data_IF_537862367783
#
_entry.id   IF_537862367783
#
_cell.length_a   1.000
_cell.length_b   1.000
_cell.length_c   1.000
_cell.angle_alpha   90.00
_cell.angle_beta   90.00
_cell.angle_gamma   90.00
#
_symmetry.space_group_name_H-M   'P 1'
#
loop_
_entity.id
_entity.type
_entity.pdbx_description
1 polymer ?
#
# COMPACT_ATOMS: atom_id res chain seq x y z
N UNK A 1 6.90 -2.87 -15.54
CA UNK A 1 7.13 -4.03 -16.02
C UNK A 1 7.09 -5.30 -14.69
N UNK A 2 6.75 -6.20 -14.56
CA UNK A 2 6.78 -7.61 -13.60
C UNK A 2 8.84 -8.11 -14.12
N UNK A 3 9.27 -7.83 -13.03
CA UNK A 3 10.92 -8.23 -13.17
C UNK A 3 11.15 -9.38 -12.30
N UNK A 4 10.40 -10.03 -11.34
CA UNK A 4 10.34 -11.26 -10.51
C UNK A 4 8.96 -11.76 -9.93
N UNK A 5 8.82 -12.80 -9.70
CA UNK A 5 7.51 -13.46 -9.85
C UNK A 5 6.93 -13.79 -10.98
N UNK A 6 5.88 -14.72 -10.96
CA UNK A 6 5.09 -15.41 -11.76
C UNK A 6 3.52 -14.96 -11.63
N UNK A 7 3.16 -13.65 -10.53
CA UNK A 7 2.14 -12.90 -10.57
C UNK A 7 0.89 -13.95 -9.47
N UNK A 8 1.57 -15.15 -9.14
CA UNK A 8 0.52 -16.13 -8.33
C UNK A 8 1.86 -16.56 -7.47
N UNK A 9 0.80 -16.99 -6.25
CA UNK A 9 1.69 -17.59 -4.84
C UNK A 9 2.60 -19.31 -5.17
N UNK A 10 3.82 -18.92 -4.91
CA UNK A 10 4.31 -20.17 -5.03
C UNK A 10 6.10 -20.12 -4.00
N UNK A 11 6.18 -21.33 -4.22
CA UNK A 11 7.32 -21.32 -3.79
C UNK A 11 8.38 -22.07 -4.40
N UNK A 12 8.40 -22.03 -6.04
CA UNK A 12 9.52 -22.22 -7.12
C UNK A 12 10.04 -21.14 -7.20
N UNK A 13 11.35 -21.57 -7.83
CA UNK A 13 12.41 -20.51 -8.12
C UNK A 13 11.98 -18.78 -9.12
N UNK A 14 10.60 -19.25 -9.75
CA UNK A 14 9.93 -17.77 -10.35
C UNK A 14 9.01 -17.39 -9.62
N UNK A 15 8.92 -18.08 -8.38
CA UNK A 15 7.29 -17.83 -7.87
C UNK A 15 7.74 -16.70 -6.34
N UNK A 16 7.10 -16.16 -5.76
CA UNK A 16 7.05 -15.74 -4.71
C UNK A 16 5.71 -15.59 -3.78
N UNK A 17 6.03 -15.87 -2.61
CA UNK A 17 4.50 -15.94 -1.55
C UNK A 17 5.14 -14.60 -0.65
N UNK A 18 3.92 -13.28 -0.78
CA UNK A 18 3.80 -12.26 -0.36
C UNK A 18 5.63 -11.50 -0.06
N UNK A 19 5.69 -11.10 -1.16
CA UNK A 19 7.41 -10.33 -1.10
C UNK A 19 7.11 -9.24 -0.26
N UNK A 20 7.40 -9.00 0.76
CA UNK A 20 7.54 -8.05 1.83
C UNK A 20 8.53 -6.46 1.50
N UNK A 21 9.83 -7.18 1.50
CA UNK A 21 10.55 -5.76 1.33
C UNK A 21 11.57 -5.93 0.13
N UNK A 22 12.36 -5.79 -0.35
CA UNK A 22 13.39 -5.17 -1.44
C UNK A 22 14.37 -4.69 -1.27
N UNK A 23 15.91 -5.32 -1.74
CA UNK A 23 16.99 -4.33 -1.64
C UNK A 23 17.36 -4.13 -3.86
N UNK A 24 18.21 -3.28 -3.68
CA UNK A 24 18.53 -3.34 -5.60
C UNK A 24 20.24 -3.10 -5.33
N UNK A 25 21.05 -4.01 -5.79
CA UNK A 25 22.33 -3.91 -5.76
C UNK A 25 22.92 -3.18 -7.05
N UNK A 26 24.42 -2.77 -6.75
CA UNK A 26 24.64 -2.05 -7.65
C UNK A 26 24.93 -1.98 -8.81
N UNK A 27 25.12 -3.51 -9.35
CA UNK A 27 24.03 -4.43 -10.71
C UNK A 27 23.26 -4.10 -10.85
N UNK A 28 22.70 -3.46 -10.24
CA UNK A 28 20.93 -3.68 -10.72
C UNK A 28 20.29 -5.17 -10.25
N UNK A 29 20.99 -6.25 -9.77
CA UNK A 29 20.19 -7.30 -8.98
C UNK A 29 19.25 -7.22 -7.89
N UNK A 30 18.12 -7.59 -7.51
CA UNK A 30 17.24 -7.52 -6.74
C UNK A 30 16.95 -8.65 -5.23
N UNK A 31 17.46 -8.35 -4.80
CA UNK A 31 17.11 -9.44 -3.32
C UNK A 31 15.64 -8.81 -2.71
N UNK A 32 15.03 -10.34 -2.42
CA UNK A 32 13.67 -9.98 -2.31
C UNK A 32 13.88 -10.84 -0.78
N UNK A 33 12.88 -10.02 0.20
CA UNK A 33 12.02 -10.69 1.42
C UNK A 33 11.02 -11.15 1.10
N UNK A 34 11.16 -13.09 0.59
CA UNK A 34 10.32 -13.64 -0.05
C UNK A 34 9.35 -14.39 1.51
N UNK A 35 8.64 -13.67 1.86
CA UNK A 35 8.02 -13.31 3.63
C UNK A 35 7.48 -14.89 3.43
N UNK A 36 6.67 -15.34 3.18
CA UNK A 36 5.77 -16.94 2.99
C UNK A 36 6.75 -18.07 2.63
N UNK A 37 7.57 -17.83 1.81
CA UNK A 37 8.34 -18.95 1.36
C UNK A 37 9.73 -18.86 2.69
N UNK A 38 9.60 -17.51 3.84
CA UNK A 38 10.87 -17.87 4.44
C UNK A 38 12.35 -17.96 4.42
N UNK A 39 12.47 -17.00 3.06
CA UNK A 39 13.63 -17.06 2.58
C UNK A 39 14.30 -15.61 1.80
N UNK A 40 15.49 -15.07 1.56
CA UNK A 40 15.78 -14.16 0.60
C UNK A 40 16.19 -14.78 -0.56
N UNK A 41 15.51 -14.24 -1.79
CA UNK A 41 16.04 -15.08 -3.13
C UNK A 41 16.36 -13.88 -3.69
N UNK A 42 17.25 -13.78 -4.45
CA UNK A 42 18.32 -12.62 -5.42
C UNK A 42 18.03 -13.25 -6.98
N UNK A 43 17.44 -12.29 -7.91
CA UNK A 43 17.21 -12.04 -9.00
C UNK A 43 18.31 -11.01 -9.87
N UNK A 44 19.23 -11.95 -10.91
CA UNK A 44 19.76 -11.04 -11.40
C UNK A 44 19.12 -10.16 -12.83
N UNK A 45 19.47 -9.35 -13.09
CA UNK A 45 19.13 -8.56 -14.88
C UNK A 45 18.99 -9.73 -15.84
N UNK A 46 17.29 -9.55 -16.25
CA UNK A 46 16.97 -10.41 -16.84
C UNK A 46 16.74 -11.43 -16.95
N UNK A 47 17.18 -12.17 -15.61
CA UNK A 47 16.73 -13.77 -14.92
C UNK A 47 15.53 -14.09 -14.93
N UNK A 48 15.13 -15.17 -15.65
CA UNK A 48 13.56 -16.03 -15.64
C UNK A 48 13.08 -16.86 -14.07
N UNK A 49 14.57 -16.69 -13.44
CA UNK A 49 14.42 -17.60 -12.06
C UNK A 49 14.77 -16.94 -10.92
N UNK A 50 14.69 -17.08 -9.78
CA UNK A 50 15.88 -16.00 -8.75
C UNK A 50 16.73 -17.62 -8.16
N UNK A 51 17.60 -16.95 -7.58
CA UNK A 51 18.41 -17.95 -6.35
C UNK A 51 18.40 -17.66 -5.06
N UNK A 52 18.47 -18.70 -4.24
CA UNK A 52 17.73 -18.55 -2.85
C UNK A 52 19.46 -17.95 -2.32
N UNK A 53 19.42 -17.21 -1.13
CA UNK A 53 20.98 -16.70 -1.13
C UNK A 53 20.97 -16.57 0.58
N UNK A 54 19.61 -16.56 1.08
CA UNK A 54 19.49 -16.88 2.85
C UNK A 54 17.84 -17.46 3.08
N UNK A 55 18.51 -18.17 4.47
CA UNK A 55 16.74 -19.24 4.97
C UNK A 55 16.61 -20.41 3.78
N UNK A 56 16.34 -21.56 4.01
CA UNK A 56 16.02 -22.83 3.56
C UNK A 56 14.59 -23.29 3.40
N UNK A 57 13.84 -22.28 3.13
CA UNK A 57 12.61 -22.42 1.75
C UNK A 57 11.79 -22.76 3.17
N UNK A 58 11.42 -22.96 4.13
CA UNK A 58 10.81 -23.16 5.80
C UNK A 58 11.01 -21.97 6.96
N UNK A 59 10.06 -21.94 7.60
CA UNK A 59 9.83 -21.36 9.25
C UNK A 59 10.54 -22.12 9.59
N UNK A 60 11.50 -21.25 10.85
CA UNK A 60 12.36 -22.27 11.83
C UNK A 60 13.31 -21.04 12.28
N UNK A 61 14.09 -21.53 13.71
CA UNK A 61 14.69 -20.61 14.31
C UNK A 61 16.62 -21.16 14.53
N UNK A 62 16.74 -21.85 13.46
CA UNK A 62 18.50 -21.96 13.96
C UNK A 62 19.08 -21.17 12.62
N UNK A 63 20.23 -21.18 12.68
CA UNK A 63 21.10 -19.93 12.27
C UNK A 63 21.43 -20.03 10.15
N UNK A 64 20.73 -21.24 10.48
CA UNK A 64 20.39 -21.56 8.40
C UNK A 64 19.02 -20.90 8.05
N UNK A 65 18.15 -20.82 9.02
CA UNK A 65 16.84 -20.59 9.25
C UNK A 65 15.66 -18.87 9.55
N UNK A 66 15.20 -18.81 8.46
CA UNK A 66 14.34 -17.11 8.90
C UNK A 66 12.93 -17.81 8.98
N UNK A 67 12.27 -16.92 9.53
CA UNK A 67 10.80 -16.58 9.74
C UNK A 67 9.75 -15.44 9.51
N UNK A 68 9.11 -15.56 8.73
CA UNK A 68 8.11 -14.05 7.70
C UNK A 68 9.00 -13.30 8.05
N UNK A 69 10.42 -13.17 7.42
CA UNK A 69 11.46 -12.18 7.09
C UNK A 69 10.67 -10.55 6.31
N UNK A 70 10.74 -9.51 6.58
CA UNK A 70 10.32 -8.40 6.41
C UNK A 70 11.24 -7.53 5.31
N UNK A 71 12.32 -7.41 5.21
CA UNK A 71 13.45 -6.23 4.81
C UNK A 71 15.28 -7.26 5.14
N UNK A 72 15.48 -7.16 3.44
CA UNK A 72 16.87 -7.55 3.89
C UNK A 72 17.26 -6.50 3.19
N UNK A 73 19.11 -5.78 3.45
CA UNK A 73 19.76 -4.83 2.93
C UNK A 73 20.92 -6.08 2.69
N UNK A 74 22.03 -5.09 2.10
CA UNK A 74 23.20 -5.79 1.35
C UNK A 74 23.84 -4.79 1.54
N UNK A 75 24.96 -4.52 2.34
CA UNK A 75 26.25 -3.92 2.11
C UNK A 75 27.59 -4.19 1.07
N UNK A 76 28.44 -3.38 0.20
CA UNK A 76 29.52 -3.61 -0.49
C UNK A 76 30.28 -4.76 -0.38
N UNK A 77 30.65 -5.33 0.36
CA UNK A 77 31.44 -6.42 0.29
C UNK A 77 30.30 -7.79 0.10
N UNK A 78 28.91 -7.57 0.16
CA UNK A 78 28.07 -9.00 -0.13
C UNK A 78 27.48 -9.41 0.82
N UNK A 79 27.57 -8.50 2.14
CA UNK A 79 27.56 -9.10 3.44
C UNK A 79 25.62 -8.45 3.74
N UNK A 80 24.57 -9.60 4.21
CA UNK A 80 23.32 -9.48 3.98
C UNK A 80 22.87 -9.06 5.60
N UNK A 81 22.36 -8.13 6.01
CA UNK A 81 21.24 -7.76 6.77
C UNK A 81 19.97 -8.25 6.83
N UNK A 82 19.62 -8.76 7.91
CA UNK A 82 17.68 -9.66 7.20
C UNK A 82 17.06 -9.13 8.74
N UNK A 83 16.04 -9.17 8.42
CA UNK A 83 14.95 -8.92 9.17
C UNK A 83 13.99 -9.74 9.76
N UNK A 84 13.70 -10.73 10.34
CA UNK A 84 13.85 -12.18 10.98
C UNK A 84 12.57 -12.03 12.06
N UNK A 85 11.43 -11.63 11.51
CA UNK A 85 10.51 -10.59 12.64
C UNK A 85 9.57 -11.61 13.46
N UNK A 86 9.48 -12.68 12.74
CA UNK A 86 8.57 -14.01 14.21
C UNK A 86 9.76 -14.43 14.84
N UNK A 87 11.24 -14.64 14.60
CA UNK A 87 12.10 -14.65 15.58
C UNK A 87 12.41 -13.56 16.45
N UNK A 88 12.03 -12.47 15.98
CA UNK A 88 12.08 -11.02 17.04
C UNK A 88 14.02 -10.84 16.80
N UNK A 89 14.27 -11.20 15.67
CA UNK A 89 15.72 -10.82 15.25
C UNK A 89 16.51 -10.12 14.72
N UNK A 90 17.41 -9.58 14.30
CA UNK A 90 18.68 -8.99 13.17
C UNK A 90 19.58 -9.87 12.77
N UNK A 91 19.56 -10.69 11.97
CA UNK A 91 20.81 -11.54 11.00
C UNK A 91 21.65 -10.43 10.26
N UNK A 92 22.76 -10.75 10.50
CA UNK A 92 23.91 -10.73 9.59
C UNK A 92 24.43 -12.48 8.84
N UNK A 93 24.34 -12.31 7.66
CA UNK A 93 24.79 -13.55 6.65
C UNK A 93 25.96 -13.08 5.82
N UNK A 94 27.14 -13.25 6.28
CA UNK A 94 27.90 -13.00 5.27
C UNK A 94 28.43 -13.51 3.91
N UNK A 95 29.05 -12.87 3.16
CA UNK A 95 28.89 -13.28 1.38
C UNK A 95 28.70 -14.66 1.44
N UNK A 96 27.66 -15.64 0.70
CA UNK A 96 28.21 -16.98 0.12
C UNK A 96 27.96 -17.48 1.38
N UNK A 97 27.64 -17.19 2.86
CA UNK A 97 27.71 -18.02 4.15
C UNK A 97 26.18 -18.85 4.11
N UNK A 98 26.29 -19.62 4.80
CA UNK A 98 24.72 -21.19 4.67
C UNK A 98 23.83 -21.29 6.13
N UNK A 99 24.67 -19.63 6.78
CA UNK A 99 23.86 -19.42 7.54
C UNK A 99 24.18 -17.90 8.34
N UNK A 100 23.19 -17.45 9.16
CA UNK A 100 23.20 -15.95 9.89
C UNK A 100 23.72 -16.26 11.19
N UNK A 101 24.60 -14.77 11.88
CA UNK A 101 24.60 -14.74 13.14
C UNK A 101 23.66 -13.49 13.62
N UNK A 102 23.17 -13.94 14.84
CA UNK A 102 22.12 -13.04 15.20
C UNK A 102 22.87 -11.54 15.82
N UNK A 103 22.91 -10.42 15.35
CA UNK A 103 23.06 -9.29 15.84
C UNK A 103 22.66 -9.07 16.67
N UNK A 104 21.27 -8.70 16.51
CA UNK A 104 20.73 -8.05 17.63
C UNK A 104 19.37 -9.05 17.98
N UNK A 105 18.90 -8.99 19.28
CA UNK A 105 17.41 -9.63 19.92
C UNK A 105 16.30 -8.87 20.19
N UNK A 106 15.19 -10.08 20.55
CA UNK A 106 14.05 -8.97 20.79
C UNK A 106 13.78 -7.67 20.43
N UNK A 107 14.17 -8.12 18.84
CA UNK A 107 13.81 -6.63 18.03
C UNK A 107 12.51 -7.29 17.26
N UNK A 108 11.34 -6.19 17.42
CA UNK A 108 10.13 -6.40 16.36
C UNK A 108 10.35 -5.65 14.96
N UNK A 109 11.56 -6.34 14.35
CA UNK A 109 12.15 -5.08 12.69
C UNK A 109 10.71 -5.19 12.03
N UNK A 110 10.70 -4.26 11.51
CA UNK A 110 10.05 -4.18 9.87
C UNK A 110 10.93 -3.59 9.14
N UNK A 111 11.70 -2.80 9.43
CA UNK A 111 12.21 -1.82 8.12
C UNK A 111 14.03 -1.95 8.30
N UNK A 112 14.98 -2.33 7.58
CA UNK A 112 16.47 -1.95 7.55
C UNK A 112 16.89 -0.45 6.37
N UNK A 113 17.99 0.18 6.85
CA UNK A 113 18.73 0.45 5.99
C UNK A 113 20.32 0.64 6.52
N UNK A 114 21.40 0.45 5.73
CA UNK A 114 22.88 0.66 5.93
C UNK A 114 22.92 2.57 5.62
N UNK A 115 24.25 2.86 6.04
CA UNK A 115 24.12 4.43 6.25
C UNK A 115 26.05 4.11 5.22
N UNK A 116 26.63 5.63 4.88
CA UNK A 116 27.41 5.16 4.18
C UNK A 116 28.92 5.23 4.84
N UNK A 117 28.93 5.13 6.44
CA UNK A 117 29.91 4.69 7.11
C UNK A 117 29.67 2.88 7.46
N UNK A 118 28.14 2.15 7.12
CA UNK A 118 28.13 0.39 6.93
C UNK A 118 27.66 0.48 8.14
N UNK A 119 26.91 1.35 9.01
CA UNK A 119 26.08 0.96 9.76
C UNK A 119 24.97 0.85 9.91
N UNK A 120 24.07 0.19 10.44
CA UNK A 120 22.69 -0.65 10.95
C UNK A 120 21.81 0.26 11.18
N UNK A 121 21.21 0.76 10.53
CA UNK A 121 19.76 1.54 11.33
C UNK A 121 18.57 0.34 11.15
N UNK A 122 17.51 -0.07 12.28
CA UNK A 122 16.60 -0.79 12.56
C UNK A 122 15.29 -0.09 13.03
N UNK A 123 14.35 -0.12 12.41
CA UNK A 123 12.70 0.69 12.78
C UNK A 123 11.90 -0.86 13.82
N UNK A 124 12.30 -0.76 14.81
CA UNK A 124 11.18 -1.83 15.94
C UNK A 124 10.02 -1.42 16.50
N UNK A 125 8.80 -1.95 15.95
CA UNK A 125 7.81 -1.63 15.21
C UNK A 125 7.12 -1.61 16.89
N UNK A 126 7.51 -2.60 17.54
CA UNK A 126 6.59 -2.95 18.69
C UNK A 126 7.03 -1.76 19.76
N UNK A 127 8.43 -1.17 20.05
CA UNK A 127 9.06 -0.31 20.78
C UNK A 127 8.89 0.92 20.33
N UNK A 128 8.44 0.93 19.14
CA UNK A 128 7.96 2.76 18.57
C UNK A 128 9.38 3.18 18.37
N UNK A 129 10.31 2.64 17.75
CA UNK A 129 11.55 3.89 17.80
C UNK A 129 12.80 2.95 16.39
N UNK A 130 13.34 3.97 16.65
CA UNK A 130 14.81 3.11 15.14
C UNK A 130 15.44 3.25 16.35
N UNK A 131 16.58 2.10 15.68
CA UNK A 131 18.11 1.73 16.38
C UNK A 131 19.16 1.85 15.88
N UNK A 132 20.27 2.31 15.75
CA UNK A 132 21.77 2.51 15.17
C UNK A 132 22.38 1.28 15.37
N UNK A 133 22.55 0.03 14.81
CA UNK A 133 23.49 -0.84 15.39
C UNK A 133 25.32 -0.43 14.87
N UNK A 134 26.53 -0.51 15.52
CA UNK A 134 26.15 -1.96 16.34
C UNK A 134 25.76 -1.06 17.89
N UNK A 135 26.13 0.24 18.51
CA UNK A 135 26.05 0.64 19.81
C UNK A 135 24.73 0.47 20.40
N UNK A 136 23.76 -0.08 19.56
CA UNK A 136 22.04 -0.49 19.61
C UNK A 136 21.71 1.41 20.29
N UNK A 137 22.04 2.08 19.62
CA UNK A 137 21.33 3.19 20.33
C UNK A 137 20.25 3.71 19.55
N UNK A 138 19.01 4.39 20.32
CA UNK A 138 17.99 4.57 19.59
C UNK A 138 18.28 6.25 19.04
N UNK A 139 18.20 6.10 17.50
CA UNK A 139 18.06 7.29 17.44
C UNK A 139 17.08 8.26 16.90
N UNK A 140 15.65 7.16 16.33
CA UNK A 140 14.23 7.89 16.52
C UNK A 140 13.44 7.59 17.40
N UNK A 141 12.05 8.38 17.59
CA UNK A 141 11.11 7.52 18.60
C UNK A 141 11.93 6.75 19.85
N UNK A 142 11.11 5.80 20.40
CA UNK A 142 11.74 5.34 21.77
C UNK A 142 10.65 6.55 22.92
N UNK A 143 10.30 7.45 22.62
CA UNK A 143 9.51 8.58 23.30
C UNK A 143 8.22 7.65 23.98
N UNK A 144 7.71 6.82 23.86
CA UNK A 144 6.80 5.90 23.75
C UNK A 144 5.97 5.88 22.69
N UNK A 145 4.70 5.26 22.68
CA UNK A 145 3.93 5.80 21.27
C UNK A 145 3.06 6.83 21.78
N UNK A 146 3.33 7.26 20.16
CA UNK A 146 2.35 8.75 20.29
C UNK A 146 2.45 9.25 19.04
N UNK A 147 1.91 10.75 18.74
CA UNK A 147 1.81 11.63 17.42
C UNK A 147 2.72 12.76 17.69
N UNK A 148 3.68 12.68 18.81
CA UNK A 148 4.57 14.15 19.21
C UNK A 148 5.68 14.30 17.96
N UNK A 149 6.52 14.91 18.29
CA UNK A 149 7.17 14.68 17.19
C UNK A 149 8.69 14.31 17.71
N UNK A 150 8.78 14.08 18.66
CA UNK A 150 9.45 12.95 19.24
C UNK A 150 9.11 11.57 19.73
N UNK A 151 8.14 11.18 18.91
CA UNK A 151 7.02 10.37 19.39
C UNK A 151 7.12 9.44 17.94
N UNK A 152 6.94 8.42 17.80
CA UNK A 152 6.02 7.20 16.58
C UNK A 152 5.14 6.49 17.45
N UNK A 153 4.61 5.72 16.45
CA UNK A 153 3.30 5.36 16.29
C UNK A 153 3.52 3.85 15.63
N UNK A 154 4.20 2.54 15.55
CA UNK A 154 4.25 1.35 14.64
C UNK A 154 5.07 1.37 13.11
N UNK A 155 6.40 2.43 13.92
CA UNK A 155 6.98 2.73 12.33
C UNK A 155 7.43 1.67 11.44
N UNK A 156 7.22 1.43 10.50
CA UNK A 156 7.47 0.54 9.71
C UNK A 156 8.56 0.83 8.49
N UNK A 157 8.84 0.99 7.08
CA UNK A 157 10.36 0.98 6.31
C UNK A 157 10.81 2.29 6.91
N UNK A 158 12.08 2.58 6.69
CA UNK A 158 12.68 3.37 6.82
C UNK A 158 13.93 3.88 5.53
N UNK A 159 14.13 4.79 5.48
CA UNK A 159 15.33 5.17 4.57
C UNK A 159 16.82 5.99 5.41
N UNK A 160 17.69 6.12 4.59
CA UNK A 160 18.94 6.83 5.60
C UNK A 160 19.50 7.48 4.19
N UNK A 161 19.55 8.71 3.97
CA UNK A 161 20.34 9.66 3.23
C UNK A 161 22.15 9.67 3.65
N UNK A 162 22.75 10.25 2.65
CA UNK A 162 24.33 10.29 2.88
C UNK A 162 24.46 11.02 4.01
N UNK A 163 23.66 12.24 4.40
CA UNK A 163 23.63 12.84 5.14
C UNK A 163 23.16 12.37 6.60
N UNK A 164 22.81 11.31 6.92
CA UNK A 164 22.63 10.14 7.68
C UNK A 164 21.25 10.64 8.81
N UNK A 165 20.47 11.80 7.53
CA UNK A 165 19.30 11.69 7.64
C UNK A 165 18.52 10.56 8.22
N UNK A 166 17.26 10.10 8.90
CA UNK A 166 16.39 8.86 8.72
C UNK A 166 15.41 9.37 8.42
N UNK A 167 15.05 8.70 7.23
CA UNK A 167 13.15 8.71 7.04
C UNK A 167 12.23 7.49 7.22
N UNK A 168 11.07 8.27 8.25
CA UNK A 168 10.57 6.93 9.07
C UNK A 168 8.94 6.87 8.45
N UNK A 169 8.63 5.81 7.89
CA UNK A 169 7.25 5.71 7.73
C UNK A 169 6.50 5.46 8.85
N UNK A 170 5.99 6.36 9.46
CA UNK A 170 5.33 6.36 10.53
C UNK A 170 4.14 5.81 10.58
N UNK A 171 3.68 5.00 10.10
CA UNK A 171 2.40 4.15 9.52
C UNK A 171 1.74 4.40 10.10
N UNK A 172 1.46 4.15 12.12
CA UNK A 172 0.14 4.42 13.23
C UNK A 172 -0.07 6.06 13.39
N UNK A 173 0.65 7.00 12.95
CA UNK A 173 0.02 8.43 12.86
C UNK A 173 -0.10 8.74 11.15
N UNK A 174 0.03 7.91 9.87
CA UNK A 174 -0.77 8.35 8.43
C UNK A 174 0.41 9.39 8.38
N UNK A 175 2.12 9.55 8.54
CA UNK A 175 2.37 10.38 8.30
C UNK A 175 4.11 9.84 7.62
N UNK A 176 5.15 10.79 7.39
CA UNK A 176 6.08 10.40 6.68
C UNK A 176 7.28 11.54 7.73
N UNK A 177 8.39 11.41 8.37
CA UNK A 177 9.03 11.85 9.30
C UNK A 177 10.31 12.01 9.27
N UNK A 178 11.42 12.89 9.02
CA UNK A 178 13.15 13.26 9.08
C UNK A 178 13.35 13.70 10.15
N UNK A 179 14.08 12.79 10.60
CA UNK A 179 15.23 13.16 11.82
C UNK A 179 16.49 13.27 10.83
N UNK A 180 17.20 14.40 11.51
CA UNK A 180 18.65 14.55 11.23
C UNK A 180 19.50 14.01 12.44
N UNK A 181 21.09 13.44 11.74
CA UNK A 181 21.73 13.30 12.97
C UNK A 181 21.82 14.17 14.14
N UNK A 182 21.46 13.70 15.14
CA UNK A 182 21.66 14.28 15.99
C UNK A 182 20.55 15.05 16.65
N UNK A 183 19.41 15.09 15.85
CA UNK A 183 17.76 16.07 16.58
C UNK A 183 17.38 14.86 17.25
N UNK A 184 16.68 15.70 18.26
CA UNK A 184 15.94 14.73 19.32
C UNK A 184 14.32 14.67 18.80
N UNK A 185 13.69 15.34 17.75
CA UNK A 185 12.45 15.60 17.28
C UNK A 185 12.22 15.81 15.82
N UNK A 186 11.71 14.87 14.82
CA UNK A 186 11.53 14.63 13.39
C UNK A 186 10.49 16.05 12.82
N UNK A 187 10.50 16.09 11.70
CA UNK A 187 10.25 17.31 10.96
C UNK A 187 9.20 16.22 10.04
N UNK A 188 7.82 16.81 10.48
CA UNK A 188 6.82 16.37 8.78
C UNK A 188 7.45 16.55 7.66
N UNK A 189 7.49 15.21 7.13
CA UNK A 189 7.64 15.93 5.02
C UNK A 189 6.81 15.14 4.26
N UNK A 190 5.54 14.04 4.79
CA UNK A 190 5.10 13.37 4.04
C UNK A 190 3.44 13.41 4.79
N UNK A 191 2.34 13.39 4.54
CA UNK A 191 1.43 13.17 5.25
C UNK A 191 0.52 14.20 6.01
N UNK A 192 0.16 15.57 5.68
CA UNK A 192 0.39 16.76 6.73
C UNK A 192 -0.76 16.78 7.18
N UNK A 193 -1.76 16.37 6.42
CA UNK A 193 -3.40 16.32 7.25
C UNK A 193 -3.63 14.88 7.53
N UNK A 194 -3.13 14.18 8.07
CA UNK A 194 -2.92 12.77 8.80
C UNK A 194 -3.85 11.67 7.53
N UNK A 195 -4.31 10.61 8.31
CA UNK A 195 -5.62 10.01 7.09
C UNK A 195 -6.40 10.17 6.31
N UNK A 196 -6.10 9.60 5.25
CA UNK A 196 -7.02 9.88 4.02
C UNK A 196 -6.44 9.53 2.92
N UNK A 197 -6.78 9.94 1.45
CA UNK A 197 -6.82 10.24 0.67
C UNK A 197 -6.48 11.32 -0.97
N UNK A 198 -6.56 12.53 0.02
CA UNK A 198 -5.99 13.68 -0.57
C UNK A 198 -4.60 13.94 -1.06
N UNK A 199 -4.51 15.14 -1.47
CA UNK A 199 -3.01 15.16 -1.71
C UNK A 199 -2.01 15.52 -0.84
N UNK A 200 -2.64 15.77 0.58
CA UNK A 200 -2.03 16.23 1.28
C UNK A 200 -1.93 15.46 2.67
N UNK A 201 -2.43 13.86 2.53
CA UNK A 201 -3.06 12.76 3.60
C UNK A 201 -1.89 11.45 2.75
N UNK A 202 -2.00 10.90 3.78
CA UNK A 202 -1.57 9.44 3.60
C UNK A 202 -2.80 8.40 3.86
N UNK A 203 -2.52 7.23 4.11
CA UNK A 203 -3.13 6.15 4.45
C UNK A 203 -1.84 4.74 4.74
N UNK A 204 -1.74 4.89 5.82
CA UNK A 204 -0.76 3.41 6.26
C UNK A 204 0.22 3.60 5.50
N UNK A 205 1.45 4.62 5.24
CA UNK A 205 3.04 4.73 4.29
C UNK A 205 3.19 3.69 5.24
N UNK A 206 3.76 2.76 4.18
CA UNK A 206 4.59 1.41 4.36
C UNK A 206 6.19 1.35 4.29
N UNK A 207 6.31 2.11 3.21
CA UNK A 207 7.90 2.33 2.54
C UNK A 207 8.27 3.78 2.25
N UNK A 208 9.38 4.63 2.51
CA UNK A 208 9.84 5.62 1.61
C UNK A 208 10.99 5.32 1.45
N UNK A 209 11.41 6.61 0.51
CA UNK A 209 12.80 6.27 -0.03
C UNK A 209 12.66 7.75 -0.52
N UNK A 210 13.86 8.69 -0.82
CA UNK A 210 14.26 10.37 -0.73
C UNK A 210 15.06 9.96 -1.92
N UNK A 211 15.14 10.78 -2.90
CA UNK A 211 16.20 11.47 -3.95
C UNK A 211 16.96 12.30 -3.33
N UNK A 212 18.36 12.42 -4.51
CA UNK A 212 19.34 13.61 -4.03
C UNK A 212 18.51 14.96 -4.01
N UNK A 213 17.76 15.46 -4.56
CA UNK A 213 16.81 17.30 -4.89
C UNK A 213 16.04 16.56 -3.81
N UNK A 214 16.38 15.70 -2.03
CA UNK A 214 15.30 15.37 -1.04
C UNK A 214 13.68 14.99 -1.67
N UNK A 215 13.07 14.69 -2.53
CA UNK A 215 11.95 14.21 -3.20
C UNK A 215 11.78 13.34 -2.50
N UNK A 216 10.86 13.28 -1.84
CA UNK A 216 10.25 11.94 -1.10
C UNK A 216 9.15 11.13 -1.78
N UNK A 217 9.43 9.54 -2.42
CA UNK A 217 8.18 8.80 -2.63
C UNK A 217 8.16 7.66 -1.56
N UNK A 218 6.27 7.90 -1.33
CA UNK A 218 5.77 7.02 -0.21
C UNK A 218 4.45 6.24 -1.03
N UNK A 219 5.21 4.85 -0.17
CA UNK A 219 4.20 3.84 -0.55
C UNK A 219 3.15 3.54 0.69
N UNK A 220 1.94 3.79 0.01
CA UNK A 220 0.78 3.37 0.65
C UNK A 220 0.05 2.26 0.84
N UNK A 221 0.23 1.44 2.01
CA UNK A 221 -0.49 -0.02 1.58
C UNK A 221 -2.10 0.21 1.60
N UNK A 222 -2.57 1.09 1.99
CA UNK A 222 -3.97 0.86 2.14
C UNK A 222 -4.61 2.09 0.62
N UNK A 223 -4.22 2.85 0.37
CA UNK A 223 -4.61 3.78 -0.93
C UNK A 223 -3.85 3.27 -2.15
N UNK A 224 -2.84 1.85 -1.80
CA UNK A 224 -2.99 1.23 -2.73
C UNK A 224 -1.45 2.19 -4.26
N UNK A 225 -0.98 3.08 -3.46
CA UNK A 225 -0.49 3.73 -4.54
C UNK A 225 1.31 4.22 -4.28
N UNK A 226 2.09 4.74 -4.86
CA UNK A 226 3.07 6.14 -4.57
C UNK A 226 3.07 7.37 -4.59
N UNK A 227 3.02 7.62 -3.97
CA UNK A 227 3.14 9.46 -3.67
C UNK A 227 4.35 9.95 -4.04
N UNK A 228 4.69 10.77 -4.58
CA UNK A 228 5.78 11.94 -4.86
C UNK A 228 5.70 13.13 -3.87
N UNK A 229 6.41 13.36 -3.13
CA UNK A 229 6.04 14.67 -2.39
C UNK A 229 7.79 15.60 -2.91
N UNK A 230 7.68 17.19 -2.89
CA UNK A 230 9.12 17.59 -3.02
C UNK A 230 8.93 18.54 -1.75
N UNK A 231 10.66 18.62 -1.61
CA UNK A 231 11.04 19.44 -0.67
C UNK A 231 10.31 20.51 -0.34
N UNK A 232 9.43 20.99 0.86
CA UNK A 232 8.94 21.90 1.30
C UNK A 232 7.65 22.40 0.70
N UNK A 233 7.40 21.04 -0.10
CA UNK A 233 5.80 21.47 -0.44
C UNK A 233 4.92 20.53 0.54
N UNK A 234 3.50 20.70 0.64
CA UNK A 234 2.86 20.35 1.53
C UNK A 234 1.86 19.39 0.96
N UNK A 235 1.58 19.15 -0.84
CA UNK A 235 0.94 18.05 -1.26
C UNK A 235 1.80 17.36 -2.40
N UNK A 236 1.36 16.33 -2.59
CA UNK A 236 1.79 15.45 -3.16
C UNK A 236 1.16 14.75 -5.04
N UNK A 237 1.88 14.10 -5.52
CA UNK A 237 1.54 13.83 -6.73
C UNK A 237 1.33 12.35 -6.91
N UNK A 238 0.12 11.82 -7.19
CA UNK A 238 0.51 9.70 -7.59
C UNK A 238 1.24 9.80 -8.99
N UNK A 239 2.33 9.01 -8.67
CA UNK A 239 2.70 8.59 -9.34
C UNK A 239 3.01 6.57 -9.94
N UNK A 240 2.57 5.84 -9.16
CA UNK A 240 2.44 4.72 -9.38
C UNK A 240 0.85 4.20 -8.42
N UNK A 241 0.56 3.42 -8.63
CA UNK A 241 -1.22 2.93 -8.54
C UNK A 241 -2.35 4.04 -8.32
N UNK A 242 -3.08 3.56 -7.46
CA UNK A 242 -3.92 4.55 -7.03
C UNK A 242 -5.67 3.67 -7.29
N UNK A 243 -6.66 4.22 -7.51
CA UNK A 243 -8.00 3.53 -7.45
C UNK A 243 -8.06 1.97 -8.41
N UNK A 244 -8.24 1.35 -7.51
CA UNK A 244 -8.28 -0.20 -8.15
C UNK A 244 -7.13 -1.15 -7.68
N UNK A 245 -7.13 -2.56 -7.49
CA UNK A 245 -6.76 -3.58 -7.73
C UNK A 245 -6.32 -4.52 -8.71
N UNK A 246 -5.14 -4.91 -8.98
CA UNK A 246 -4.95 -5.54 -10.23
C UNK A 246 -3.85 -6.40 -10.81
N UNK A 247 -3.73 -7.04 -11.94
CA UNK A 247 -2.74 -7.95 -12.58
C UNK A 247 -2.08 -7.11 -13.75
N UNK A 248 -2.96 -6.02 -14.11
CA UNK A 248 -2.04 -4.95 -15.13
C UNK A 248 -1.12 -4.28 -14.61
N UNK A 249 -0.15 -3.54 -15.50
CA UNK A 249 0.82 -2.45 -15.52
C UNK A 249 0.12 -1.65 -14.35
N UNK A 250 0.53 -0.88 -13.68
CA UNK A 250 0.63 0.61 -12.23
C UNK A 250 -0.65 -0.32 -11.72
N UNK A 251 -1.35 -1.29 -11.68
CA UNK A 251 -1.83 -1.99 -10.51
C UNK A 251 -1.44 -2.44 -9.51
N UNK A 252 -1.72 -2.10 -8.14
CA UNK A 252 -0.97 -2.49 -6.95
C UNK A 252 -2.52 -3.46 -6.23
N UNK A 253 -1.34 -4.45 -5.39
CA UNK A 253 -2.00 -4.69 -4.60
C UNK A 253 -1.80 -5.25 -3.26
N UNK A 254 -1.95 -4.71 -2.59
CA UNK A 254 -1.82 -3.96 -0.82
C UNK A 254 0.32 -4.48 -0.90
N UNK A 255 0.93 -3.64 -2.02
CA UNK A 255 2.11 -3.26 -1.96
C UNK A 255 2.76 -2.97 -0.74
N UNK A 256 4.05 -3.58 -0.74
CA UNK A 256 4.80 -3.98 0.58
C UNK A 256 5.86 -2.77 1.15
N UNK A 257 6.87 -2.72 -0.10
CA UNK A 257 8.09 -2.08 -0.24
C UNK A 257 8.43 -1.48 -1.83
N UNK A 258 9.22 -0.08 -1.77
CA UNK A 258 9.62 -0.06 -2.49
C UNK A 258 11.31 0.40 -2.43
N UNK A 259 12.08 0.81 -3.70
CA UNK A 259 13.33 1.01 -3.69
C UNK A 259 13.63 1.68 -5.06
N UNK A 260 14.96 2.36 -5.26
CA UNK A 260 15.37 2.86 -6.63
C UNK A 260 16.44 1.95 -7.15
N UNK A 261 16.79 1.38 -8.09
CA UNK A 261 18.10 1.10 -8.71
C UNK A 261 19.17 2.45 -9.07
N UNK A 262 20.17 2.49 -9.21
CA UNK A 262 21.61 3.24 -10.21
C UNK A 262 20.54 4.13 -10.84
N UNK A 263 20.11 3.64 -12.23
CA UNK A 263 19.69 4.05 -13.22
C UNK A 263 17.97 5.37 -12.78
N UNK A 264 17.75 4.87 -12.01
CA UNK A 264 16.57 5.89 -11.44
C UNK A 264 15.21 5.14 -11.47
N UNK A 265 15.22 3.80 -11.62
CA UNK A 265 13.85 2.85 -12.10
C UNK A 265 13.71 2.88 -10.52
N UNK A 266 12.21 3.02 -9.82
CA UNK A 266 11.28 2.81 -9.05
C UNK A 266 10.89 1.36 -9.30
N UNK A 267 11.40 0.80 -8.32
CA UNK A 267 11.18 -1.08 -8.04
C UNK A 267 10.10 -0.75 -6.49
N UNK A 268 9.17 -1.89 -6.92
CA UNK A 268 7.46 -1.66 -5.89
C UNK A 268 7.84 -3.44 -5.60
N UNK A 269 7.30 -3.93 -4.24
CA UNK A 269 7.06 -4.91 -3.76
C UNK A 269 5.52 -4.84 -3.63
N UNK A 270 5.19 -5.46 -4.59
CA UNK A 270 3.23 -5.68 -5.19
C UNK A 270 2.68 -7.07 -4.34
N UNK A 271 3.02 -6.98 -2.99
CA UNK A 271 2.78 -8.39 -2.02
C UNK A 271 1.66 -9.11 -2.52
N UNK A 272 0.05 -8.69 -2.69
CA UNK A 272 -0.75 -9.58 -2.44
C UNK A 272 -1.07 -9.88 -4.15
N UNK A 273 -0.17 -9.09 -5.41
CA UNK A 273 0.01 -9.44 -6.56
C UNK A 273 1.36 -10.68 -6.43
N UNK A 274 2.25 -11.26 -5.72
CA UNK A 274 2.76 -11.84 -5.96
C UNK A 274 4.23 -11.89 -6.79
N UNK A 275 4.38 -10.24 -7.29
CA UNK A 275 5.68 -10.01 -7.75
C UNK A 275 6.01 -8.33 -7.51
N UNK A 276 7.61 -8.57 -7.84
CA UNK A 276 8.17 -7.33 -7.92
C UNK A 276 7.85 -6.25 -9.46
N UNK A 277 7.03 -5.31 -9.59
CA UNK A 277 7.00 -4.23 -10.58
C UNK A 277 8.16 -2.97 -10.50
N UNK A 278 8.76 -3.51 -11.78
CA UNK A 278 9.61 -2.06 -11.69
C UNK A 278 8.89 -0.94 -12.96
N UNK A 279 9.45 0.97 -12.07
CA UNK A 279 8.88 1.32 -13.02
C UNK A 279 9.81 2.48 -13.54
N UNK A 280 10.02 2.29 -15.09
CA UNK A 280 11.21 4.12 -15.33
C UNK A 280 10.15 5.41 -15.32
N UNK A 281 10.58 6.19 -14.05
CA UNK A 281 9.67 7.42 -13.68
C UNK A 281 10.60 8.61 -14.07
N UNK A 282 9.81 9.91 -14.53
CA UNK A 282 10.83 11.05 -14.71
C UNK A 282 10.35 11.90 -12.88
N UNK A 283 11.72 11.44 -12.64
CA UNK A 283 12.32 12.37 -11.18
C UNK A 283 11.50 13.99 -11.64
N UNK A 284 12.06 14.91 -13.16
CA UNK A 284 11.81 16.18 -13.24
C UNK A 284 10.72 16.37 -12.99
N UNK A 285 10.01 17.52 -12.07
CA UNK A 285 8.95 18.11 -12.83
C UNK A 285 9.09 19.13 -11.66
N UNK A 286 9.49 19.67 -11.69
CA UNK A 286 9.56 21.26 -11.81
C UNK A 286 8.59 21.61 -13.18
N UNK A 287 7.59 23.05 -12.92
CA UNK A 287 6.82 23.23 -13.74
C UNK A 287 7.38 23.57 -15.28
N UNK A 288 7.37 22.97 -16.55
CA UNK A 288 6.81 23.31 -17.79
C UNK A 288 5.82 23.76 -17.88
N UNK A 289 5.54 24.77 -17.66
CA UNK A 289 3.80 25.47 -18.89
C UNK A 289 4.18 24.97 -19.99
N UNK A 290 2.98 24.40 -20.66
CA UNK A 290 2.86 24.00 -21.92
C UNK A 290 3.42 25.70 -23.18
N UNK A 291 4.71 25.38 -23.09
CA UNK A 291 5.44 26.27 -24.06
C UNK A 291 4.86 25.49 -25.19
N UNK A 292 3.85 26.71 -26.36
CA UNK A 292 3.49 26.62 -27.73
C UNK A 292 4.96 26.54 -28.14
N UNK A 293 5.60 25.67 -28.61
CA UNK A 293 6.85 25.87 -29.93
C UNK A 293 5.99 25.50 -31.08
N UNK A 294 5.95 26.58 -31.36
CA UNK A 294 5.52 27.08 -33.08
C UNK A 294 6.74 26.15 -34.09
N UNK A 295 6.59 24.90 -34.59
CA UNK A 295 7.33 24.43 -35.87
C UNK A 295 8.26 25.68 -36.90
N UNK A 296 8.92 25.89 -36.97
CA UNK A 296 9.59 26.93 -37.90
C UNK A 296 9.75 26.67 -39.07
N UNK A 297 8.60 27.36 -40.20
CA UNK A 297 8.12 27.02 -41.22
C UNK A 297 9.02 26.75 -42.34
N UNK A 298 9.32 25.81 -43.21
CA UNK A 298 10.00 26.06 -44.83
C UNK A 298 9.17 26.54 -45.71
N UNK A 299 9.80 27.41 -46.49
CA UNK A 299 9.10 28.53 -47.12
C UNK A 299 8.74 28.32 -48.55
N UNK A 300 7.78 29.13 -49.63
CA UNK A 300 7.80 29.42 -50.42
C UNK A 300 6.01 29.30 -50.99
N UNK A 301 5.34 29.70 -50.80
CA UNK A 301 4.34 30.54 -52.04
C UNK A 301 3.96 31.48 -51.77
N UNK A 302 4.41 32.97 -52.17
CA UNK A 302 3.67 33.98 -52.27
C UNK A 302 2.66 34.01 -53.22
N UNK A 303 1.07 34.61 -52.60
CA UNK A 303 0.60 35.63 -53.84
C UNK A 303 0.62 37.02 -52.58
N UNK A 304 0.76 38.09 -53.29
CA UNK A 304 0.39 39.33 -52.44
C UNK A 304 -0.92 39.80 -51.81
N UNK A 305 -0.66 40.30 -50.46
CA UNK A 305 -1.92 41.71 -50.53
C UNK A 305 -1.95 42.48 -51.25
N UNK A 306 -3.23 42.53 -52.12
CA UNK A 306 -3.89 44.48 -52.30
C UNK A 306 -5.10 44.41 -51.93
N UNK A 307 -5.28 46.01 -51.74
CA UNK A 307 -6.53 46.63 -50.43
C UNK A 307 -7.93 46.50 -50.60
N UNK A 308 -8.23 46.48 -49.96
CA UNK A 308 -9.66 47.30 -49.93
C UNK A 308 -10.22 47.69 -48.42
N UNK A 309 -10.91 48.95 -48.44
CA UNK A 309 -11.64 49.25 -47.65
C UNK A 309 -13.22 49.46 -47.17
N UNK A 310 -13.17 49.88 -45.77
CA UNK A 310 -14.70 50.28 -45.26
C UNK A 310 -15.78 49.26 -45.27
N UNK A 311 -16.45 50.03 -43.78
CA UNK A 311 -17.84 50.22 -43.83
C UNK A 311 -18.84 49.28 -43.35
N UNK A 312 -19.74 49.45 -42.54
CA UNK A 312 -21.21 49.27 -41.94
C UNK A 312 -21.92 48.36 -42.56
N UNK A 313 -22.52 47.49 -42.13
CA UNK A 313 -24.06 47.02 -41.86
C UNK A 313 -24.74 46.65 -41.01
N UNK A 314 -25.66 46.71 -40.16
CA UNK A 314 -26.24 46.06 -39.08
C UNK A 314 -27.32 44.57 -39.49
N UNK A 315 -27.76 44.19 -37.82
CA UNK A 315 -29.43 43.80 -37.82
C UNK A 315 -29.29 42.29 -37.98
N UNK A 316 -29.47 41.55 -36.81
CA UNK A 316 -30.07 39.89 -37.44
C UNK A 316 -31.31 39.57 -37.82
N UNK A 317 -31.64 38.40 -37.88
CA UNK A 317 -31.69 36.84 -37.73
C UNK A 317 -32.21 36.09 -39.04
N UNK A 318 -31.82 34.94 -39.60
CA UNK A 318 -32.58 33.90 -39.19
C UNK A 318 -32.09 32.90 -40.58
N UNK A 319 -32.11 31.52 -40.00
CA UNK A 319 -32.34 30.37 -40.59
C UNK A 319 -32.57 30.34 -42.21
N UNK A 320 -31.90 29.34 -42.93
CA UNK A 320 -32.05 28.18 -44.00
C UNK A 320 -30.87 27.47 -44.20
N UNK A 321 -30.04 26.16 -44.12
CA UNK A 321 -30.56 24.94 -44.32
C UNK A 321 -30.59 24.37 -45.93
N UNK A 322 -29.42 24.07 -46.71
CA UNK A 322 -29.21 23.25 -47.25
C UNK A 322 -27.82 22.59 -46.71
N UNK A 323 -28.31 21.29 -46.70
CA UNK A 323 -28.60 19.68 -47.23
C UNK A 323 -28.24 19.00 -47.89
N UNK A 324 -27.54 17.80 -47.57
CA UNK A 324 -27.21 16.54 -48.69
C UNK A 324 -26.69 15.96 -47.62
N UNK A 325 -27.64 14.83 -47.17
CA UNK A 325 -27.44 13.23 -47.25
C UNK A 325 -25.69 12.93 -47.56
N UNK A 326 -26.24 11.71 -46.58
CA UNK A 326 -27.42 10.25 -45.88
C UNK A 326 -25.95 9.47 -45.04
N UNK A 327 -27.31 8.73 -44.14
CA UNK A 327 -27.60 7.39 -44.00
C UNK A 327 -25.90 7.00 -43.19
N UNK A 328 -25.82 6.07 -42.20
CA UNK A 328 -26.29 5.22 -41.29
C UNK A 328 -25.64 4.78 -40.14
N UNK A 329 -26.07 4.24 -38.96
CA UNK A 329 -27.28 4.17 -38.33
C UNK A 329 -27.55 4.26 -36.51
N UNK A 330 -28.27 4.37 -35.79
CA UNK A 330 -28.07 3.76 -34.46
C UNK A 330 -29.13 2.70 -34.09
N UNK A 331 -29.56 1.85 -33.32
CA UNK A 331 -30.19 1.94 -31.93
C UNK A 331 -29.61 2.02 -30.61
N UNK A 332 -29.78 2.75 -29.40
CA UNK A 332 -30.96 3.36 -28.85
C UNK A 332 -31.33 2.03 -28.34
N UNK A 333 -31.80 2.14 -27.04
CA UNK A 333 -32.56 3.42 -25.74
C UNK A 333 -32.61 3.01 -24.93
N UNK A 334 -32.87 4.14 -23.84
CA UNK A 334 -32.85 5.55 -23.42
C UNK A 334 -33.14 5.86 -22.10
N UNK A 335 -32.44 6.99 -22.11
CA UNK A 335 -32.68 7.65 -20.17
C UNK A 335 -33.79 8.74 -20.30
N UNK A 336 -34.90 8.26 -19.62
CA UNK A 336 -36.11 9.36 -19.37
C UNK A 336 -35.90 10.68 -18.64
N UNK A 337 -36.02 11.59 -19.59
CA UNK A 337 -36.21 13.05 -18.95
C UNK A 337 -36.77 13.32 -17.52
N UNK A 338 -36.15 14.34 -16.63
CA UNK A 338 -37.11 14.54 -15.09
C UNK A 338 -38.51 15.60 -15.84
N UNK A 339 -39.08 15.74 -14.91
CA UNK A 339 -40.37 16.64 -14.59
C UNK A 339 -40.13 16.87 -13.29
N UNK A 340 -40.67 17.95 -12.24
CA UNK A 340 -40.36 18.83 -10.80
C UNK A 340 -41.97 18.39 -9.90
N UNK A 341 -41.38 17.56 -9.02
CA UNK A 341 -42.39 17.62 -7.68
C UNK A 341 -42.64 18.64 -7.45
N UNK A 342 -44.00 19.54 -6.86
CA UNK A 342 -44.55 20.06 -6.12
C UNK A 342 -44.24 20.05 -5.13
N UNK A 343 -43.89 20.88 -3.63
CA UNK A 343 -44.32 21.05 -2.37
C UNK A 343 -45.07 20.18 -1.55
N UNK A 344 -44.76 19.33 -1.04
CA UNK A 344 -45.51 18.79 0.20
C UNK A 344 -44.48 18.06 1.57
N UNK A 345 -45.13 18.42 2.90
CA UNK A 345 -44.75 17.99 4.35
C UNK A 345 -43.55 16.77 4.44
N UNK A 346 -43.09 17.30 5.21
CA UNK A 346 -42.26 16.66 5.97
C UNK A 346 -42.74 15.29 6.62
N UNK A 347 -42.69 13.86 6.54
CA UNK A 347 -42.83 12.85 7.15
C UNK A 347 -41.95 12.30 7.77
N UNK A 348 -41.79 11.76 9.29
CA UNK A 348 -40.69 11.36 9.64
C UNK A 348 -40.56 10.08 9.15
N UNK A 349 -39.59 9.21 8.55
CA UNK A 349 -39.26 8.30 8.32
C UNK A 349 -38.99 7.68 9.62
N UNK A 350 -39.30 6.17 9.37
CA UNK A 350 -38.66 5.62 11.03
C UNK A 350 -37.41 5.35 11.09
N UNK A 351 -36.40 4.90 12.09
CA UNK A 351 -34.97 4.73 11.81
C UNK A 351 -34.73 3.61 11.67
N UNK A 352 -35.54 2.27 11.52
CA UNK A 352 -35.67 1.03 11.77
C UNK A 352 -34.68 0.74 10.32
N UNK A 353 -35.32 1.49 8.82
CA UNK A 353 -35.36 0.73 7.49
C UNK A 353 -34.11 1.10 6.91
N UNK A 354 -33.49 2.28 7.51
CA UNK A 354 -32.13 2.80 7.24
C UNK A 354 -31.09 1.71 7.51
N UNK A 355 -31.15 0.82 8.63
CA UNK A 355 -30.16 0.03 9.43
C UNK A 355 -30.35 -1.53 8.35
N UNK A 356 -31.24 -1.90 8.24
CA UNK A 356 -31.77 -3.34 7.65
C UNK A 356 -30.73 -3.10 6.09
N UNK A 357 -31.28 -2.54 5.54
CA UNK A 357 -30.82 -2.53 3.97
C UNK A 357 -29.47 -2.10 4.02
N UNK A 358 -28.50 -1.52 5.11
CA UNK A 358 -27.06 -1.81 5.02
C UNK A 358 -26.26 -3.08 5.64
N UNK A 359 -26.98 -3.98 6.09
CA UNK A 359 -26.73 -4.67 6.86
C UNK A 359 -26.81 -6.11 5.90
N UNK A 360 -27.92 -5.97 4.95
CA UNK A 360 -28.20 -6.99 4.01
C UNK A 360 -27.27 -6.81 2.55
N UNK A 361 -26.78 -5.91 2.52
CA UNK A 361 -25.90 -5.65 1.22
C UNK A 361 -24.81 -5.95 1.60
N UNK A 362 -24.21 -5.75 3.18
CA UNK A 362 -22.74 -5.96 3.21
C UNK A 362 -22.40 -7.71 3.40
N UNK A 363 -24.17 -8.69 3.80
CA UNK A 363 -24.18 -9.69 3.73
C UNK A 363 -24.06 -10.23 2.54
N UNK A 364 -24.47 -9.82 1.53
CA UNK A 364 -24.45 -10.19 0.03
C UNK A 364 -23.41 -10.22 -0.52
N UNK A 365 -22.17 -8.74 -0.31
CA UNK A 365 -21.13 -8.65 -0.58
C UNK A 365 -20.15 -9.55 -0.05
N UNK A 366 -20.11 -9.67 1.34
CA UNK A 366 -19.35 -10.74 1.82
C UNK A 366 -19.82 -12.13 1.15
N UNK A 367 -21.09 -13.20 1.02
CA UNK A 367 -21.17 -14.05 0.39
C UNK A 367 -20.48 -14.03 -1.51
N UNK A 368 -20.80 -13.06 -1.78
CA UNK A 368 -20.53 -12.73 -3.65
C UNK A 368 -18.87 -12.79 -3.49
N UNK A 369 -17.59 -12.36 -2.27
CA UNK A 369 -16.33 -12.36 -2.14
C UNK A 369 -16.07 -13.81 -1.69
N UNK A 370 -17.01 -14.04 -0.57
CA UNK A 370 -16.28 -15.23 -0.08
C UNK A 370 -16.59 -16.50 -1.45
N UNK A 371 -17.53 -16.80 -2.33
CA UNK A 371 -17.70 -17.41 -3.58
C UNK A 371 -16.39 -17.63 -4.03
N UNK A 372 -15.59 -16.11 -5.01
CA UNK A 372 -15.16 -15.85 -5.04
C UNK A 372 -13.43 -16.36 -4.93
N UNK A 373 -13.69 -16.15 -3.52
CA UNK A 373 -12.49 -16.00 -2.98
C UNK A 373 -12.40 -17.23 -1.52
N UNK A 374 -12.35 -18.59 -2.48
CA UNK A 374 -12.78 -19.35 -0.66
C UNK A 374 -11.96 -19.45 0.39
N UNK A 375 -10.52 -18.98 0.04
CA UNK A 375 -9.32 -18.89 1.05
C UNK A 375 -9.29 -17.18 1.02
N UNK A 376 -9.83 -16.59 2.08
CA UNK A 376 -9.72 -15.25 3.08
C UNK A 376 -9.62 -14.92 4.13
N UNK A 377 -8.73 -13.94 4.49
CA UNK A 377 -8.89 -13.61 6.21
C UNK A 377 -10.28 -12.84 6.48
N UNK A 378 -10.34 -12.34 7.67
CA UNK A 378 -10.90 -11.41 7.86
C UNK A 378 -10.55 -9.64 7.47
N UNK A 379 -9.07 -10.03 7.33
CA UNK A 379 -8.86 -8.83 6.80
C UNK A 379 -8.83 -8.11 5.38
N UNK A 380 -8.71 -9.25 4.47
CA UNK A 380 -9.55 -8.65 3.01
C UNK A 380 -10.73 -9.07 2.84
N UNK A 381 -11.78 -9.39 3.77
CA UNK A 381 -13.35 -9.20 4.03
C UNK A 381 -13.63 -7.81 4.12
N UNK A 382 -12.13 -6.87 5.34
CA UNK A 382 -12.95 -5.70 5.66
C UNK A 382 -12.05 -5.02 4.41
N UNK A 383 -11.58 -5.23 3.75
CA UNK A 383 -10.76 -4.31 2.65
C UNK A 383 -11.87 -4.44 1.93
N UNK A 384 -12.95 -5.43 1.03
CA UNK A 384 -13.38 -5.73 0.00
C UNK A 384 -14.88 -4.65 0.33
N UNK A 385 -15.58 -4.49 1.67
CA UNK A 385 -16.67 -4.12 2.39
C UNK A 385 -16.37 -2.81 2.31
N UNK A 386 -15.07 -2.21 2.58
CA UNK A 386 -14.63 -0.74 2.41
C UNK A 386 -14.31 -0.06 0.84
N UNK A 387 -14.06 -0.98 0.04
CA UNK A 387 -13.75 -0.99 -1.21
C UNK A 387 -15.36 -0.43 -1.83
N UNK A 388 -16.04 -1.53 -1.50
CA UNK A 388 -17.50 -1.17 -2.30
C UNK A 388 -18.69 -0.06 -1.80
N UNK A 389 -18.25 -0.05 -0.55
CA UNK A 389 -18.90 1.45 0.26
C UNK A 389 -17.89 2.72 -0.35
N UNK A 390 -16.99 2.63 -1.08
CA UNK A 390 -16.46 3.89 -1.57
C UNK A 390 -16.88 3.85 -3.17
N UNK A 391 -17.31 2.87 -4.07
CA UNK A 391 -17.54 2.69 -5.49
C UNK A 391 -19.20 3.67 -5.58
N UNK A 392 -20.07 3.31 -4.23
CA UNK A 392 -21.26 3.51 -3.79
C UNK A 392 -21.61 5.09 -3.57
N UNK A 393 -19.96 5.95 -3.44
CA UNK A 393 -20.18 7.22 -3.10
C UNK A 393 -20.79 7.09 -1.04
N UNK A 394 -20.78 6.31 -0.74
CA UNK A 394 -21.56 5.95 0.57
C UNK A 394 -20.47 6.43 1.50
N UNK A 395 -20.00 7.71 1.63
CA UNK A 395 -19.59 8.15 2.81
C UNK A 395 -20.37 8.48 4.63
N UNK A 396 -19.67 7.09 5.39
CA UNK A 396 -20.11 7.29 6.52
C UNK A 396 -18.94 7.54 7.64
N UNK A 397 -19.00 8.92 8.46
CA UNK A 397 -18.99 8.74 9.68
C UNK A 397 -19.23 7.55 10.57
N UNK A 398 -18.91 6.42 10.86
CA UNK A 398 -19.32 5.41 11.92
C UNK A 398 -18.32 5.37 12.57
N UNK A 399 -19.35 5.45 13.87
CA UNK A 399 -18.49 5.54 15.02
C UNK A 399 -18.01 4.01 15.66
N UNK A 400 -16.80 4.03 15.84
CA UNK A 400 -16.02 2.63 16.64
C UNK A 400 -16.80 1.57 16.91
N UNK A 401 -17.28 1.81 18.10
CA UNK A 401 -18.64 0.91 18.84
C UNK A 401 -19.29 0.16 17.88
N UNK A 402 -19.41 0.20 16.84
CA UNK A 402 -20.74 -0.08 15.91
C UNK A 402 -20.60 -0.78 14.92
N UNK A 403 -18.92 -1.19 14.67
CA UNK A 403 -18.13 -2.42 14.18
C UNK A 403 -17.98 -3.67 14.68
N UNK A 404 -17.96 -3.89 15.81
CA UNK A 404 -17.60 -4.55 16.90
C UNK A 404 -18.45 -5.50 17.42
N UNK A 405 -19.80 -4.76 17.20
CA UNK A 405 -21.12 -5.93 17.01
C UNK A 405 -21.99 -6.44 16.49
N UNK A 406 -21.30 -6.56 14.89
CA UNK A 406 -21.56 -7.31 13.87
C UNK A 406 -20.66 -9.07 13.52
N UNK A 407 -20.02 -9.08 14.61
CA UNK A 407 -19.16 -10.65 14.67
C UNK A 407 -19.85 -11.70 15.25
N UNK A 408 -21.28 -11.39 15.86
CA UNK A 408 -21.51 -12.26 16.89
C UNK A 408 -22.81 -12.90 16.66
N UNK A 409 -22.51 -13.33 15.61
CA UNK A 409 -24.01 -14.74 15.41
C UNK A 409 -23.30 -15.86 14.35
N UNK A 410 -23.72 -16.88 14.81
CA UNK A 410 -23.03 -18.40 14.16
C UNK A 410 -23.96 -18.95 12.94
N UNK A 411 -23.10 -19.41 11.62
CA UNK A 411 -23.81 -19.64 10.27
C UNK A 411 -22.97 -20.89 10.15
N UNK A 412 -23.58 -21.66 10.00
CA UNK A 412 -23.03 -23.23 9.83
C UNK A 412 -22.88 -23.59 8.59
N UNK A 413 -22.13 -24.79 8.28
CA UNK A 413 -21.42 -25.06 7.27
C UNK A 413 -20.45 -25.73 6.39
N UNK A 414 -19.94 -26.57 6.28
CA UNK A 414 -18.55 -27.16 6.94
C UNK A 414 -17.23 -26.42 6.14
N UNK A 415 -16.92 -25.92 6.79
CA UNK A 415 -15.42 -25.06 6.59
C UNK A 415 -14.80 -25.44 7.55
N UNK A 416 -13.89 -26.06 6.72
CA UNK A 416 -12.27 -26.77 7.25
C UNK A 416 -11.32 -25.81 7.92
N UNK A 417 -11.92 -25.69 9.62
CA UNK A 417 -11.15 -24.86 9.81
C UNK A 417 -9.83 -25.42 10.67
N UNK A 418 -8.41 -25.48 9.65
CA UNK A 418 -7.15 -25.68 10.74
C UNK A 418 -7.28 -25.34 11.92
N UNK A 419 -7.15 -26.05 12.96
CA UNK A 419 -7.00 -26.22 14.44
C UNK A 419 -5.67 -26.91 15.18
N UNK A 420 -5.19 -26.66 15.60
CA UNK A 420 -4.00 -27.51 16.25
C UNK A 420 -4.29 -26.63 17.89
N UNK A 421 -3.15 -27.70 18.78
CA UNK A 421 -4.24 -27.96 19.91
C UNK A 421 -4.23 -27.39 21.40
N UNK A 422 -5.24 -27.60 22.22
CA UNK A 422 -5.52 -27.18 23.25
C UNK A 422 -4.67 -26.93 24.21
N UNK A 423 -4.64 -25.35 24.68
CA UNK A 423 -4.70 -26.01 26.42
C UNK A 423 -4.21 -24.19 26.89
N UNK A 424 -4.80 -23.21 27.55
CA UNK A 424 -5.82 -23.72 29.33
C UNK A 424 -6.80 -22.75 29.13
N UNK A 425 -7.83 -22.71 29.68
CA UNK A 425 -9.53 -22.51 30.05
C UNK A 425 -9.52 -22.08 31.37
N UNK A 426 -9.56 -20.67 31.74
CA UNK A 426 -10.12 -20.31 33.03
C UNK A 426 -10.83 -18.50 33.12
N UNK A 427 -12.17 -18.99 33.38
CA UNK A 427 -12.54 -17.42 33.90
C UNK A 427 -12.85 -16.58 33.03
N UNK A 428 -14.68 -16.07 32.97
CA UNK A 428 -15.00 -16.00 34.07
C UNK A 428 -16.87 -15.90 33.29
N UNK A 429 -18.19 -16.93 34.08
CA UNK A 429 -19.53 -16.44 34.31
C UNK A 429 -19.91 -16.17 35.37
N UNK A 430 -20.56 -14.50 35.43
CA UNK A 430 -21.65 -14.20 35.88
C UNK A 430 -22.79 -13.21 35.57
N UNK A 431 -24.14 -13.47 35.81
CA UNK A 431 -24.95 -12.49 35.50
C UNK A 431 -25.78 -12.17 34.44
N UNK A 432 -26.84 -12.76 33.98
CA UNK A 432 -27.92 -12.08 34.79
C UNK A 432 -29.82 -12.71 34.21
N UNK A 433 -30.20 -13.28 34.78
CA UNK A 433 -31.27 -13.36 34.23
C UNK A 433 -31.88 -14.43 33.35
N UNK A 434 -32.90 -15.36 33.11
CA UNK A 434 -33.68 -15.89 34.20
C UNK A 434 -35.02 -16.39 33.52
N UNK A 435 -35.66 -18.12 33.34
CA UNK A 435 -36.73 -18.32 33.17
C UNK A 435 -36.47 -18.52 31.89
N UNK A 436 -37.12 -19.75 31.09
CA UNK A 436 -37.84 -20.62 30.79
C UNK A 436 -37.51 -22.31 30.84
N UNK A 437 -38.19 -23.04 31.75
CA UNK A 437 -38.64 -24.59 31.48
C UNK A 437 -38.95 -25.47 29.80
N UNK A 438 -38.34 -26.23 29.55
CA UNK A 438 -38.41 -27.57 28.67
C UNK A 438 -37.84 -28.31 27.96
N UNK A 439 -36.97 -29.28 28.72
CA UNK A 439 -37.65 -30.33 28.01
C UNK A 439 -37.34 -31.10 26.85
N UNK A 440 -36.63 -31.93 26.53
CA UNK A 440 -36.23 -32.89 25.48
C UNK A 440 -34.97 -33.35 25.25
N UNK A 441 -34.61 -34.09 25.99
CA UNK A 441 -34.48 -35.57 25.56
C UNK A 441 -33.59 -36.15 24.13
N UNK A 442 -32.41 -36.00 23.86
CA UNK A 442 -31.16 -37.15 24.21
C UNK A 442 -30.88 -38.16 22.95
N UNK A 443 -30.10 -38.21 22.84
CA UNK A 443 -29.78 -39.32 21.92
C UNK A 443 -27.70 -39.24 22.07
N UNK A 444 -27.37 -40.58 22.78
CA UNK A 444 -25.69 -41.27 22.46
C UNK A 444 -25.46 -40.91 21.56
N UNK A 445 -24.16 -40.74 21.41
CA UNK A 445 -23.04 -41.24 19.69
C UNK A 445 -22.08 -42.35 20.83
N UNK A 446 -21.34 -43.40 20.04
CA UNK A 446 -21.03 -43.97 19.86
C UNK A 446 -19.86 -43.48 18.63
#
# INVERSE_FOLDING_TARGET
MTVAGSKTQGSELNQLAYPEGLFIDDDGSIFIADRDNHRVIKYVPGASYGQIVAGDNKPGNNSNQLNTLTKVVVSQDGTMFICDRENKRVQRWSKNANHGETIMKNVTCWGLALDIEGSLYVSDMAEHRVMKWPQNQIVAGGNGKGNALNQLANPYHIFVDREQSIFIADKGNNRVLQWKKGETQGTVIAGFNGYGNGVDQLYRPYSVVVDEMKTAYVLEYINLRVTRWFQGEKSSSIIIGGPGFGLGSNQLYFPRDLAFDRQGNLYVADGNNHRIQMFSINKSASESSPSLQASPSNPALLIKCEQLDTEHLDNEPLLSRLVSSEILWCPSIQTVSAEPPKKKTKTRVNPVTRINIKREHRLDLIRSYMQEHPICTLTDLRAAIVSSEREEGLTIHSDRKTLDKLVDEPVMGPVRFQTEPKAVLFGILKNTVGSVRSQILGTDFI
#
